data_IF_302983615186
#
_entry.id   IF_302983615186
#
_cell.length_a   1.000
_cell.length_b   1.000
_cell.length_c   1.000
_cell.angle_alpha   90.00
_cell.angle_beta   90.00
_cell.angle_gamma   90.00
#
_symmetry.space_group_name_H-M   'P 1'
#
loop_
_entity.id
_entity.type
_entity.pdbx_description
1 polymer ?
#
# COMPACT_ATOMS: atom_id res chain seq x y z
N UNK A 1 -23.78 -1.68 2.27
CA UNK A 1 -23.80 -0.41 1.80
C UNK A 1 -23.09 0.63 2.58
N UNK A 2 -21.57 0.78 2.61
CA UNK A 2 -21.10 1.65 3.30
C UNK A 2 -21.48 2.97 3.59
N UNK A 3 -21.30 3.38 4.97
CA UNK A 3 -22.03 4.61 5.39
C UNK A 3 -21.39 5.54 4.42
N UNK A 4 -22.52 6.33 4.00
CA UNK A 4 -21.79 7.47 3.01
C UNK A 4 -21.90 8.78 4.03
N UNK A 5 -20.57 9.35 3.53
CA UNK A 5 -20.19 10.24 4.61
C UNK A 5 -21.09 11.84 5.08
N UNK A 6 -20.96 11.22 5.73
CA UNK A 6 -21.87 12.20 7.04
C UNK A 6 -21.99 13.96 6.39
N UNK A 7 -23.16 14.27 6.88
CA UNK A 7 -22.65 15.97 6.69
C UNK A 7 -21.92 16.41 7.89
N UNK A 8 -20.57 16.92 7.42
CA UNK A 8 -19.83 17.44 8.53
C UNK A 8 -20.41 18.71 10.01
N UNK A 9 -21.61 19.30 9.10
CA UNK A 9 -21.79 20.45 10.21
C UNK A 9 -23.16 19.96 11.07
N UNK A 10 -24.26 19.28 10.00
CA UNK A 10 -25.56 18.35 11.10
C UNK A 10 -25.37 16.99 11.50
N UNK A 11 -23.89 16.24 10.56
CA UNK A 11 -24.22 14.82 10.41
C UNK A 11 -25.51 14.15 9.98
N UNK A 12 -26.06 15.19 9.11
CA UNK A 12 -27.55 14.20 8.24
C UNK A 12 -26.73 13.67 6.58
N UNK A 13 -27.99 13.08 6.27
CA UNK A 13 -27.31 12.09 5.04
C UNK A 13 -26.83 13.23 3.94
N UNK A 14 -26.05 13.22 2.92
CA UNK A 14 -25.82 13.82 1.76
C UNK A 14 -25.53 12.89 0.45
N UNK A 15 -25.65 13.60 -0.44
CA UNK A 15 -26.21 13.42 -2.21
C UNK A 15 -24.82 13.94 -2.69
N UNK A 16 -24.13 13.01 -3.96
CA UNK A 16 -23.18 13.24 -4.57
C UNK A 16 -23.97 14.18 -5.92
N UNK A 17 -23.66 15.32 -5.57
CA UNK A 17 -24.28 16.42 -6.67
C UNK A 17 -23.12 16.69 -7.92
N UNK A 18 -22.05 16.55 -7.80
CA UNK A 18 -20.98 16.06 -9.44
C UNK A 18 -19.59 15.72 -8.67
N UNK A 19 -19.51 14.92 -9.68
CA UNK A 19 -18.61 13.80 -9.63
C UNK A 19 -17.38 14.14 -10.58
N UNK A 20 -16.93 14.04 -10.98
CA UNK A 20 -15.63 13.94 -11.93
C UNK A 20 -13.69 13.80 -11.94
N UNK A 21 -13.59 13.12 -12.38
CA UNK A 21 -11.70 13.11 -12.57
C UNK A 21 -11.01 14.31 -12.26
N UNK A 22 -9.86 14.28 -11.44
CA UNK A 22 -8.92 15.03 -11.29
C UNK A 22 -8.10 14.38 -10.89
N UNK A 23 -6.33 15.11 -10.36
CA UNK A 23 -5.17 14.48 -10.01
C UNK A 23 -5.38 15.20 -9.04
N UNK A 24 -4.73 14.68 -8.20
CA UNK A 24 -4.57 14.83 -6.60
C UNK A 24 -2.69 14.52 -6.22
N UNK A 25 -1.54 15.57 -6.41
CA UNK A 25 -0.71 15.16 -6.38
C UNK A 25 -0.38 14.68 -8.23
N UNK A 26 0.70 13.24 -7.99
CA UNK A 26 0.60 12.74 -8.85
C UNK A 26 -0.76 11.30 -8.80
N UNK A 27 -1.34 11.22 -8.55
CA UNK A 27 -2.59 10.18 -7.94
C UNK A 27 -3.79 10.49 -9.14
N UNK A 28 -4.52 9.74 -9.74
CA UNK A 28 -5.57 10.00 -10.22
C UNK A 28 -6.64 9.75 -9.25
N UNK A 29 -7.05 10.89 -9.67
CA UNK A 29 -8.64 10.58 -8.13
C UNK A 29 -9.83 11.12 -8.75
N UNK A 30 -11.19 11.10 -7.92
CA UNK A 30 -12.41 11.46 -8.28
C UNK A 30 -12.88 12.02 -7.15
N UNK A 31 -13.21 13.40 -7.31
CA UNK A 31 -13.39 14.54 -6.94
C UNK A 31 -14.98 14.76 -6.53
N UNK A 32 -15.49 14.62 -5.67
CA UNK A 32 -17.24 14.37 -5.45
C UNK A 32 -17.70 15.66 -5.11
N UNK A 33 -18.79 16.40 -5.20
CA UNK A 33 -19.21 17.36 -4.35
C UNK A 33 -20.64 16.80 -3.99
N UNK A 34 -20.44 17.24 -2.59
CA UNK A 34 -21.91 16.46 -2.04
C UNK A 34 -22.65 17.87 -1.32
N UNK A 35 -24.00 17.22 -0.90
CA UNK A 35 -25.11 18.27 -0.52
C UNK A 35 -25.70 17.63 0.42
N UNK A 36 -26.10 18.37 1.74
CA UNK A 36 -26.88 17.75 2.93
C UNK A 36 -28.17 18.26 2.08
N UNK A 37 -28.96 17.04 2.84
CA UNK A 37 -30.34 16.82 2.41
C UNK A 37 -31.15 18.07 3.68
N UNK A 38 -30.33 17.72 4.79
CA UNK A 38 -31.17 18.52 6.07
C UNK A 38 -30.33 19.87 5.88
N UNK A 39 -29.73 20.41 5.61
CA UNK A 39 -29.08 21.57 5.91
C UNK A 39 -28.20 22.58 4.91
N UNK A 40 -28.54 22.19 3.36
CA UNK A 40 -27.59 22.21 2.36
C UNK A 40 -26.43 22.45 2.28
N UNK A 41 -25.80 22.18 3.10
CA UNK A 41 -24.24 22.41 3.16
C UNK A 41 -23.67 21.24 1.86
N UNK A 42 -22.85 21.82 1.47
CA UNK A 42 -22.20 21.98 0.04
C UNK A 42 -20.53 21.28 0.77
N UNK A 43 -20.21 20.64 0.29
CA UNK A 43 -18.28 19.73 0.61
C UNK A 43 -18.19 19.13 -0.54
N UNK A 44 -16.70 19.22 -0.92
CA UNK A 44 -16.03 18.04 -1.91
C UNK A 44 -15.15 16.82 -0.87
N UNK A 45 -15.58 15.76 -1.71
CA UNK A 45 -14.57 14.66 -1.46
C UNK A 45 -13.68 14.13 -2.45
N UNK A 46 -12.78 13.73 -1.86
CA UNK A 46 -11.49 13.13 -3.02
C UNK A 46 -11.52 11.78 -2.65
N UNK A 47 -11.61 10.62 -3.88
CA UNK A 47 -11.42 9.18 -3.28
C UNK A 47 -10.41 8.74 -4.57
N UNK A 48 -9.26 8.08 -4.32
CA UNK A 48 -8.50 7.56 -5.56
C UNK A 48 -9.52 6.77 -6.06
N UNK A 49 -8.89 6.71 -7.89
CA UNK A 49 -9.66 5.80 -8.82
C UNK A 49 -9.22 4.54 -8.83
N UNK A 50 -10.27 3.77 -8.87
CA UNK A 50 -9.98 2.13 -8.75
C UNK A 50 -8.47 1.31 -9.21
N UNK A 51 -8.07 1.93 -10.16
CA UNK A 51 -6.92 1.32 -10.90
C UNK A 51 -5.43 2.26 -10.21
N UNK A 52 -5.69 2.88 -9.34
CA UNK A 52 -5.01 3.04 -7.76
C UNK A 52 -4.95 2.44 -6.28
N UNK A 53 -6.14 1.77 -6.45
CA UNK A 53 -6.74 1.42 -4.97
C UNK A 53 -5.56 -0.53 -5.93
N UNK A 54 -5.81 -0.96 -7.18
CA UNK A 54 -5.97 -2.35 -7.19
C UNK A 54 -4.21 -2.05 -7.71
N UNK A 55 -3.50 -1.08 -8.14
CA UNK A 55 -2.22 -1.06 -8.12
C UNK A 55 -1.13 -1.26 -6.66
N UNK A 56 -2.01 -0.78 -5.48
CA UNK A 56 -1.03 -0.55 -4.05
C UNK A 56 -2.00 -1.71 -3.79
N UNK A 57 -2.58 -2.69 -4.18
CA UNK A 57 -2.88 -3.99 -3.32
C UNK A 57 -2.11 -4.96 -4.15
N UNK A 58 -1.72 -4.66 -5.59
CA UNK A 58 -0.66 -5.62 -6.41
C UNK A 58 0.33 -5.72 -5.58
N UNK A 59 1.16 -4.15 -5.57
CA UNK A 59 2.25 -3.92 -4.43
C UNK A 59 2.32 -4.61 -3.30
N UNK A 60 1.27 -4.67 -2.74
CA UNK A 60 1.15 -5.48 -1.24
C UNK A 60 1.48 -6.97 -1.11
N UNK A 61 1.02 -7.45 -2.12
CA UNK A 61 1.07 -9.01 -2.50
C UNK A 61 2.25 -9.57 -2.67
N UNK A 62 2.94 -8.74 -3.88
CA UNK A 62 4.34 -8.73 -4.07
C UNK A 62 5.29 -8.97 -2.92
N UNK A 63 4.93 -7.56 -1.79
CA UNK A 63 5.74 -7.35 -0.85
C UNK A 63 5.50 -8.91 -0.10
N UNK A 64 4.04 -9.07 0.36
CA UNK A 64 3.91 -10.59 1.10
C UNK A 64 4.77 -11.70 0.94
N UNK A 65 4.56 -11.73 -0.62
CA UNK A 65 5.07 -12.75 -1.89
C UNK A 65 6.54 -13.18 -1.07
N UNK A 66 7.48 -11.43 -1.25
CA UNK A 66 8.89 -11.63 -0.98
C UNK A 66 9.15 -11.93 0.54
N UNK A 67 8.14 -11.47 1.51
CA UNK A 67 8.55 -11.51 2.72
C UNK A 67 8.56 -13.34 3.55
N UNK A 68 7.55 -14.20 2.30
CA UNK A 68 7.37 -15.46 2.93
C UNK A 68 8.96 -16.07 2.09
N UNK A 69 8.98 -16.07 1.23
CA UNK A 69 10.26 -16.20 0.17
C UNK A 69 11.42 -15.81 1.41
N UNK A 70 11.82 -14.95 1.46
CA UNK A 70 13.03 -14.50 2.62
C UNK A 70 12.94 -15.53 4.20
N UNK A 71 11.66 -15.63 4.35
CA UNK A 71 11.52 -16.39 5.54
C UNK A 71 12.07 -17.88 5.64
N UNK A 72 12.01 -18.51 4.40
CA UNK A 72 12.15 -20.10 4.34
C UNK A 72 13.89 -20.30 4.92
N UNK A 73 14.10 -21.36 5.54
CA UNK A 73 15.29 -21.50 6.11
C UNK A 73 15.68 -21.98 5.09
N UNK A 74 17.48 -21.61 5.04
CA UNK A 74 18.49 -21.73 4.09
C UNK A 74 19.55 -22.27 5.00
N UNK A 75 19.23 -24.09 4.36
CA UNK A 75 19.96 -24.96 4.82
C UNK A 75 21.84 -24.57 4.53
N UNK A 76 22.26 -24.12 5.43
CA UNK A 76 23.52 -24.17 5.10
C UNK A 76 24.52 -24.93 5.15
N UNK A 77 24.92 -26.02 3.83
CA UNK A 77 25.47 -26.96 4.29
C UNK A 77 26.90 -26.51 4.27
N UNK A 78 27.07 -27.59 5.40
CA UNK A 78 28.66 -27.10 6.26
C UNK A 78 30.16 -27.46 5.42
N UNK A 79 30.39 -26.22 5.01
CA UNK A 79 31.92 -26.49 4.28
C UNK A 79 32.69 -27.38 5.06
N UNK A 80 33.53 -27.90 4.62
CA UNK A 80 34.67 -28.44 5.26
C UNK A 80 36.04 -27.76 5.31
N UNK A 81 36.23 -27.78 6.77
CA UNK A 81 37.51 -26.85 7.00
C UNK A 81 38.74 -26.82 6.08
N UNK A 82 38.95 -25.30 5.44
CA UNK A 82 40.23 -25.57 4.50
C UNK A 82 41.57 -25.95 5.53
N UNK A 83 41.78 -27.40 4.80
CA UNK A 83 43.11 -27.89 5.90
C UNK A 83 44.39 -27.44 5.37
N UNK A 84 45.11 -25.88 5.63
CA UNK A 84 46.21 -25.74 5.60
C UNK A 84 47.37 -26.62 6.05
N UNK A 85 48.08 -27.31 4.79
CA UNK A 85 48.75 -28.10 5.25
C UNK A 85 50.19 -27.11 5.49
N UNK A 86 50.19 -26.68 6.81
CA UNK A 86 51.85 -26.62 7.62
C UNK A 86 52.85 -27.25 6.37
N UNK A 87 53.59 -26.18 5.74
CA UNK A 87 55.18 -26.43 5.43
C UNK A 87 55.65 -26.35 6.48
N UNK A 88 56.05 -27.36 6.87
CA UNK A 88 56.97 -27.25 8.56
C UNK A 88 58.94 -26.63 7.46
N UNK A 89 59.22 -25.72 7.68
CA UNK A 89 60.53 -25.59 7.32
C UNK A 89 61.75 -26.08 8.62
N UNK A 90 62.18 -27.07 8.08
CA UNK A 90 63.38 -27.55 9.06
C UNK A 90 64.34 -27.05 8.66
N UNK A 91 65.43 -26.28 9.66
CA UNK A 91 66.52 -25.64 9.27
C UNK A 91 66.43 -24.56 10.38
N UNK A 92 67.52 -24.52 11.47
CA UNK A 92 69.08 -25.49 11.45
C UNK A 92 69.56 -25.14 13.05
#
# INVERSE_FOLDING_TARGET
MPEGLTCPRCHGATTVIDSRGTVLGDLPTIRRRRRCASCDHRFTTYELQDAVIAAVEQRLEAIDTLRTMAQRPVTLKPQPPRLHLAHGQEGT
#
